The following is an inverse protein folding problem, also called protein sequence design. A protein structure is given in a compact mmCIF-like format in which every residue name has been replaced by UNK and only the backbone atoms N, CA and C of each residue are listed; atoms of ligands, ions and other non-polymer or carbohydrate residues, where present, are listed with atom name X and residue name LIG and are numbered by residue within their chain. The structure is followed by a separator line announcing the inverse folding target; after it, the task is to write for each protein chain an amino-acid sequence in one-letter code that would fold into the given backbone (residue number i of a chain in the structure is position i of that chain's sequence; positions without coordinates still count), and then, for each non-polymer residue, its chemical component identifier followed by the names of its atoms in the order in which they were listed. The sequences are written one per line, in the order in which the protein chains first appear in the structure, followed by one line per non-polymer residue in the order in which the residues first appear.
data_IF_285356252158
#
_entry.id   IF_285356252158
#
_cell.length_a   1.000
_cell.length_b   1.000
_cell.length_c   1.000
_cell.angle_alpha   90.00
_cell.angle_beta   90.00
_cell.angle_gamma   90.00
#
_symmetry.space_group_name_H-M   'P 1'
#
loop_
_entity.id
_entity.type
_entity.pdbx_description
1 polymer ?
#
# COMPACT_ATOMS: atom_id res chain seq x y z
N UNK A 1 0.11 -16.22 -7.05
CA UNK A 1 0.20 -14.62 -7.42
C UNK A 1 -0.75 -14.82 -8.31
N UNK A 2 -2.19 -14.16 -8.09
CA UNK A 2 -3.21 -13.99 -8.99
C UNK A 2 -3.19 -12.19 -10.04
N UNK A 3 -3.25 -12.28 -11.07
CA UNK A 3 -3.12 -11.65 -12.24
C UNK A 3 -4.48 -10.92 -12.85
N UNK A 4 -5.68 -11.81 -12.57
CA UNK A 4 -6.78 -11.32 -12.64
C UNK A 4 -7.42 -10.43 -11.65
N UNK A 5 -7.62 -9.07 -11.71
CA UNK A 5 -7.97 -7.37 -10.84
C UNK A 5 -8.83 -7.38 -11.45
N UNK A 6 -10.12 -8.36 -12.02
CA UNK A 6 -11.56 -6.97 -12.58
C UNK A 6 -11.91 -6.11 -11.88
N UNK A 7 -13.03 -5.39 -11.71
CA UNK A 7 -13.26 -3.98 -11.27
C UNK A 7 -14.09 -4.72 -9.66
N UNK A 8 -14.50 -5.56 -9.13
CA UNK A 8 -14.68 -6.10 -8.24
C UNK A 8 -13.38 -6.66 -7.28
N UNK A 9 -12.23 -7.12 -7.62
CA UNK A 9 -11.13 -7.38 -7.03
C UNK A 9 -10.35 -6.16 -6.83
N UNK A 10 -10.56 -5.22 -7.79
CA UNK A 10 -9.55 -4.46 -7.20
C UNK A 10 -10.31 -2.99 -6.40
N UNK A 11 -11.55 -3.15 -6.24
CA UNK A 11 -12.32 -2.38 -5.17
C UNK A 11 -12.07 -3.20 -3.52
N UNK A 12 -11.88 -4.03 -4.21
CA UNK A 12 -11.59 -5.24 -2.39
C UNK A 12 -10.03 -4.88 -2.16
N UNK A 13 -9.26 -4.47 -2.97
CA UNK A 13 -7.61 -4.90 -2.93
C UNK A 13 -7.76 -3.17 -2.33
N UNK A 14 -8.38 -2.38 -2.54
CA UNK A 14 -8.56 -1.06 -2.38
C UNK A 14 -8.96 -0.70 -1.50
N UNK A 15 -9.98 -0.98 -0.72
CA UNK A 15 -11.01 -1.24 0.54
C UNK A 15 -9.81 -1.78 1.58
N UNK A 16 -9.26 -2.67 1.36
CA UNK A 16 -8.37 -3.48 2.20
C UNK A 16 -7.05 -2.58 2.50
N UNK A 17 -6.31 -2.30 1.52
CA UNK A 17 -5.37 -0.98 2.06
C UNK A 17 -5.43 0.20 2.61
N UNK A 18 -6.25 0.42 1.94
CA UNK A 18 -7.09 1.93 2.59
C UNK A 18 -7.12 1.62 4.42
N UNK A 19 -7.87 0.40 4.85
CA UNK A 19 -8.27 -0.18 6.05
C UNK A 19 -6.35 -0.47 6.95
N UNK A 20 -5.43 -0.97 6.19
CA UNK A 20 -4.69 -1.67 6.62
C UNK A 20 -4.12 -0.06 6.63
N UNK A 21 -4.24 1.54 6.05
CA UNK A 21 -3.17 2.15 6.08
C UNK A 21 -3.73 2.95 7.36
N UNK A 22 -4.91 3.38 7.59
CA UNK A 22 -5.58 3.60 9.14
C UNK A 22 -5.13 2.80 10.06
N UNK A 23 -5.14 1.56 10.45
CA UNK A 23 -4.71 1.03 11.29
C UNK A 23 -2.96 1.48 11.68
N UNK A 24 -2.03 1.30 10.24
CA UNK A 24 -0.78 1.55 10.33
C UNK A 24 -0.11 2.93 10.47
N UNK A 25 -0.70 3.64 9.63
CA UNK A 25 -0.40 4.75 8.91
C UNK A 25 0.53 4.77 8.17
N UNK A 26 1.19 3.53 7.57
CA UNK A 26 1.88 3.40 6.15
C UNK A 26 1.26 1.95 5.71
N UNK A 27 2.00 1.60 4.22
CA UNK A 27 2.23 0.40 3.59
C UNK A 27 3.83 0.06 3.92
N UNK A 28 4.38 -1.17 3.81
CA UNK A 28 5.56 -1.52 3.55
C UNK A 28 6.03 -1.72 1.80
N UNK A 29 7.33 -1.44 1.33
CA UNK A 29 7.38 -1.80 -0.02
C UNK A 29 8.67 -2.71 0.00
N UNK A 30 8.86 -3.77 -0.51
CA UNK A 30 10.02 -4.27 -0.98
C UNK A 30 10.61 -3.90 -2.07
N UNK A 31 12.06 -4.13 -1.85
CA UNK A 31 12.89 -3.84 -3.03
C UNK A 31 14.29 -4.59 -2.85
N UNK A 32 15.06 -5.04 -4.15
CA UNK A 32 16.09 -5.72 -4.18
C UNK A 32 17.23 -4.89 -4.60
N UNK A 33 18.36 -5.10 -4.33
CA UNK A 33 19.44 -4.02 -4.17
C UNK A 33 20.47 -5.16 -5.55
N UNK A 34 21.02 -4.15 -6.51
CA UNK A 34 22.04 -4.95 -7.12
C UNK A 34 22.41 -6.32 -6.83
N UNK A 35 22.45 -6.57 -5.74
CA UNK A 35 23.72 -7.85 -5.18
C UNK A 35 22.31 -9.09 -4.77
N UNK A 36 21.33 -8.64 -4.92
CA UNK A 36 20.24 -9.57 -4.28
C UNK A 36 19.99 -9.45 -3.10
N UNK A 37 20.15 -8.42 -2.37
CA UNK A 37 19.90 -8.24 -0.78
C UNK A 37 18.35 -7.45 -0.79
N UNK A 38 17.64 -7.64 -0.22
CA UNK A 38 16.03 -7.57 0.19
C UNK A 38 16.12 -6.37 0.76
N UNK A 39 15.36 -5.33 0.60
CA UNK A 39 15.16 -4.54 1.64
C UNK A 39 13.62 -3.52 1.38
N UNK A 40 13.10 -3.45 2.87
CA UNK A 40 12.07 -2.91 3.16
C UNK A 40 12.01 -1.77 3.51
N UNK A 41 11.09 -0.88 3.10
CA UNK A 41 11.07 0.45 3.26
C UNK A 41 9.39 0.94 3.60
N UNK A 42 9.48 1.68 4.62
CA UNK A 42 8.12 2.12 5.36
C UNK A 42 7.60 3.09 4.17
N UNK A 43 6.36 3.34 3.58
CA UNK A 43 5.28 4.22 2.61
C UNK A 43 4.05 4.96 3.17
N UNK A 44 4.10 5.79 3.63
CA UNK A 44 3.02 6.72 4.08
C UNK A 44 1.83 7.01 3.28
N UNK A 45 2.58 7.25 2.12
CA UNK A 45 1.76 8.10 0.79
C UNK A 45 1.32 7.21 -0.30
N UNK A 46 1.46 6.02 0.21
CA UNK A 46 0.51 5.23 -1.32
C UNK A 46 -0.61 5.58 -1.44
N UNK A 47 -1.02 5.76 -2.72
CA UNK A 47 -2.51 6.36 -3.61
C UNK A 47 -3.04 5.20 -4.48
N UNK A 48 -4.20 4.62 -4.62
CA UNK A 48 -4.33 3.36 -5.47
C UNK A 48 -5.43 4.66 -6.65
N UNK A 49 -5.57 4.12 -7.66
CA UNK A 49 -6.43 4.74 -8.38
C UNK A 49 -8.07 4.25 -8.37
N UNK A 50 -8.97 4.95 -8.84
CA UNK A 50 -10.29 4.21 -8.25
C UNK A 50 -10.65 3.20 -9.61
N UNK A 51 -10.26 3.55 -11.29
CA UNK A 51 -10.58 2.75 -12.26
C UNK A 51 -9.67 2.07 -12.79
N UNK A 52 -8.77 1.75 -12.19
CA UNK A 52 -7.58 1.00 -13.02
C UNK A 52 -6.18 0.46 -12.09
N UNK A 53 -5.60 -0.47 -12.25
CA UNK A 53 -4.57 -1.18 -11.31
C UNK A 53 -3.20 -0.55 -10.83
N UNK A 54 -3.22 0.90 -10.82
CA UNK A 54 -2.29 1.92 -10.68
C UNK A 54 -2.23 2.69 -9.66
N UNK A 55 -1.44 3.52 -9.15
CA UNK A 55 -1.49 4.03 -8.20
C UNK A 55 -0.10 5.01 -8.09
N UNK A 56 0.02 5.82 -7.15
CA UNK A 56 1.66 6.33 -6.81
C UNK A 56 1.55 6.47 -4.96
N UNK A 57 2.83 6.81 -5.23
CA UNK A 57 3.27 7.21 -3.44
C UNK A 57 5.14 8.46 -3.97
N UNK A 58 4.69 9.03 -2.64
CA UNK A 58 5.64 9.90 -2.35
C UNK A 58 6.96 9.47 -1.84
N UNK A 59 8.12 10.02 -2.48
CA UNK A 59 9.16 9.41 -2.38
C UNK A 59 10.33 10.61 -2.88
N UNK A 60 10.49 11.18 -1.47
CA UNK A 60 10.80 12.09 -0.64
C UNK A 60 12.46 11.61 -0.48
N UNK A 61 12.20 10.79 0.53
CA UNK A 61 13.67 10.55 2.14
C UNK A 61 14.45 8.83 1.80
N UNK A 62 13.56 8.57 0.69
CA UNK A 62 14.21 6.41 1.05
C UNK A 62 15.53 6.86 -0.27
N UNK A 63 16.60 7.21 0.03
CA UNK A 63 17.62 6.90 -0.49
C UNK A 63 17.70 5.29 -0.98
N UNK A 64 17.78 4.89 -0.45
CA UNK A 64 18.07 3.22 -0.70
C UNK A 64 17.33 2.71 -1.34
N UNK A 65 15.78 2.95 -1.07
CA UNK A 65 14.80 2.54 -2.34
C UNK A 65 14.33 3.05 -3.51
N UNK A 66 14.81 4.19 -3.77
CA UNK A 66 15.73 5.15 -5.04
C UNK A 66 16.45 4.23 -5.85
N UNK A 67 18.08 4.03 -4.88
CA UNK A 67 18.99 3.47 -5.42
C UNK A 67 18.24 2.25 -6.40
N UNK A 68 17.45 1.51 -5.59
CA UNK A 68 17.38 -0.57 -5.54
C UNK A 68 16.31 0.01 -7.25
N UNK A 69 15.03 0.86 -7.35
CA UNK A 69 14.61 1.08 -8.26
C UNK A 69 15.09 1.40 -9.38
N UNK A 70 16.20 2.26 -9.06
CA UNK A 70 17.01 2.54 -10.44
C UNK A 70 17.88 1.35 -11.63
N UNK A 71 17.96 0.34 -10.26
CA UNK A 71 18.54 -1.13 -10.85
C UNK A 71 17.73 -1.64 -10.82
N UNK A 72 16.16 -2.21 -10.21
CA UNK A 72 15.17 -2.98 -10.84
C UNK A 72 14.18 -2.17 -10.24
N UNK A 73 13.33 -1.80 -11.40
CA UNK A 73 12.20 -1.01 -11.42
C UNK A 73 10.81 -2.33 -10.51
N UNK A 74 11.12 -3.51 -10.13
CA UNK A 74 10.13 -4.64 -9.59
C UNK A 74 10.22 -4.46 -8.15
N UNK A 75 9.00 -4.26 -7.62
CA UNK A 75 8.87 -4.39 -6.35
C UNK A 75 7.47 -4.85 -5.74
N UNK A 76 7.32 -5.33 -4.37
CA UNK A 76 6.43 -5.64 -3.73
C UNK A 76 5.73 -4.67 -2.36
N UNK A 77 4.85 -4.76 -2.58
CA UNK A 77 4.04 -3.50 -1.46
C UNK A 77 2.89 -3.97 -0.84
N UNK A 78 3.35 -4.10 0.47
CA UNK A 78 2.43 -5.33 1.30
C UNK A 78 1.64 -4.21 2.42
N UNK A 79 0.46 -4.40 2.56
CA UNK A 79 -0.31 -3.46 3.06
C UNK A 79 -1.23 -4.85 3.74
N UNK A 80 -1.23 -4.40 5.51
CA UNK A 80 -1.36 -5.19 6.80
C UNK A 80 -2.37 -4.81 7.64
N UNK A 81 -3.35 -5.05 8.45
CA UNK A 81 -3.82 -4.09 8.75
C UNK A 81 -4.09 -4.53 10.42
N UNK A 82 -3.21 -4.22 10.81
CA UNK A 82 -2.34 -3.93 12.34
C UNK A 82 -3.53 -3.59 13.39
N UNK A 83 -4.97 -3.38 13.15
CA UNK A 83 -5.49 -2.68 14.13
C UNK A 83 -5.91 -3.77 15.15
N UNK A 84 -5.95 -3.44 16.25
CA UNK A 84 -6.14 -4.56 17.12
C UNK A 84 -7.67 -4.63 17.53
N UNK A 85 -8.62 -3.85 17.53
CA UNK A 85 -10.11 -3.84 17.13
C UNK A 85 -10.08 -5.14 16.28
N UNK A 86 -10.21 -5.36 15.22
CA UNK A 86 -10.25 -6.16 13.83
C UNK A 86 -9.35 -7.60 14.39
N UNK A 87 -8.43 -7.71 15.11
CA UNK A 87 -7.58 -8.74 15.49
C UNK A 87 -8.67 -9.34 16.39
N UNK A 88 -8.68 -8.61 17.79
CA UNK A 88 -9.82 -9.04 18.56
C UNK A 88 -10.88 -10.00 18.01
N UNK A 89 -11.78 -8.47 17.29
CA UNK A 89 -12.69 -9.12 16.51
C UNK A 89 -12.98 -10.68 16.13
N UNK A 90 -11.64 -10.55 15.16
CA UNK A 90 -11.57 -11.76 13.96
C UNK A 90 -10.93 -13.06 15.19
N UNK A 91 -10.36 -12.96 16.30
CA UNK A 91 -9.96 -14.40 17.22
C UNK A 91 -11.47 -14.59 18.10
N UNK A 92 -11.89 -13.75 18.13
CA UNK A 92 -13.35 -13.85 19.02
C UNK A 92 -14.33 -14.71 18.42
N UNK A 93 -14.74 -14.28 16.89
CA UNK A 93 -15.35 -14.79 15.98
C UNK A 93 -14.92 -16.19 15.48
N UNK A 94 -13.51 -16.50 15.65
CA UNK A 94 -12.64 -17.47 14.76
C UNK A 94 -12.72 -17.32 13.01
N UNK A 95 -12.90 -16.30 12.70
CA UNK A 95 -13.63 -15.87 11.65
C UNK A 95 -12.86 -14.27 11.32
N UNK A 96 -12.05 -14.41 9.69
CA UNK A 96 -12.07 -12.88 9.45
C UNK A 96 -13.20 -12.52 8.56
N UNK A 97 -13.53 -11.09 8.54
CA UNK A 97 -15.01 -10.78 8.01
C UNK A 97 -14.22 -10.34 6.51
N UNK A 98 -12.91 -9.48 6.56
CA UNK A 98 -12.12 -9.18 5.61
C UNK A 98 -11.01 -9.59 5.56
N UNK A 99 -10.15 -10.25 4.29
CA UNK A 99 -8.55 -10.52 4.19
C UNK A 99 -8.10 -9.40 5.02
N UNK A 100 -7.07 -9.81 5.75
CA UNK A 100 -6.22 -9.14 6.91
C UNK A 100 -5.15 -8.38 6.07
N UNK A 101 -5.00 -8.30 5.32
CA UNK A 101 -3.96 -7.54 4.15
C UNK A 101 -3.65 -8.02 2.81
N UNK A 102 -2.77 -7.07 1.66
CA UNK A 102 -2.53 -7.45 0.69
C UNK A 102 -1.16 -7.55 0.18
N UNK A 103 -0.76 -8.35 -0.65
CA UNK A 103 0.53 -8.01 -0.97
C UNK A 103 0.66 -7.76 -2.89
N UNK A 104 0.80 -6.54 -3.26
CA UNK A 104 1.12 -5.75 -4.10
C UNK A 104 1.92 -5.76 -5.43
N UNK A 105 2.09 -7.16 -6.20
CA UNK A 105 3.50 -7.08 -7.21
C UNK A 105 3.02 -5.63 -8.30
N UNK A 106 4.28 -4.79 -8.37
CA UNK A 106 3.99 -3.72 -9.34
C UNK A 106 5.71 -3.28 -10.11
N UNK A 107 5.52 -2.68 -11.34
CA UNK A 107 6.58 -2.01 -11.24
C UNK A 107 6.23 -0.84 -11.21
N UNK A 108 7.37 -0.05 -10.77
CA UNK A 108 7.28 1.23 -10.08
C UNK A 108 8.43 1.73 -11.15
N UNK A 109 7.42 2.84 -11.31
CA UNK A 109 8.09 4.25 -11.68
C UNK A 109 9.04 5.11 -11.53
N UNK A 110 9.50 6.01 -12.88
CA UNK A 110 10.76 6.71 -12.26
C UNK A 110 10.25 7.63 -11.77
N UNK A 111 11.15 8.49 -10.83
CA UNK A 111 10.73 9.83 -10.24
C UNK A 111 10.70 10.80 -11.07
N UNK A 112 9.67 11.54 -10.48
CA UNK A 112 8.61 12.66 -11.22
C UNK A 112 8.36 13.78 -10.33
N UNK A 113 8.14 15.00 -10.46
CA UNK A 113 7.37 15.67 -9.80
C UNK A 113 6.01 15.32 -9.45
N UNK A 114 4.85 15.72 -8.73
CA UNK A 114 3.79 15.31 -8.52
C UNK A 114 2.76 16.80 -9.14
N UNK A 115 1.86 16.34 -9.63
CA UNK A 115 0.56 16.83 -9.81
C UNK A 115 0.04 17.47 -8.75
N UNK A 116 -0.78 18.70 -9.74
CA UNK A 116 -1.65 19.15 -8.78
C UNK A 116 -2.58 18.44 -7.98
N UNK A 117 -2.92 17.35 -8.85
CA UNK A 117 -4.15 16.40 -8.16
C UNK A 117 -3.70 16.11 -7.21
N UNK A 118 -2.15 14.98 -7.51
CA UNK A 118 -1.85 14.51 -6.64
C UNK A 118 -1.61 14.90 -5.44
N UNK A 119 -0.64 16.38 -5.13
CA UNK A 119 -0.01 17.60 -4.14
C UNK A 119 -2.30 17.50 -3.59
N UNK A 120 -2.85 17.90 -3.87
CA UNK A 120 -4.57 17.96 -3.17
C UNK A 120 -4.85 16.45 -2.72
N UNK A 121 -4.59 15.18 -3.27
CA UNK A 121 -5.02 13.70 -2.18
C UNK A 121 -4.10 14.26 -0.93
N UNK A 122 -2.63 14.23 -1.10
CA UNK A 122 -2.12 14.39 0.24
C UNK A 122 -2.09 14.74 1.16
N UNK A 123 -2.59 16.68 0.75
CA UNK A 123 -2.94 17.31 1.72
C UNK A 123 -4.35 17.19 2.31
N UNK A 124 -5.29 16.64 1.68
CA UNK A 124 -6.28 15.95 1.97
C UNK A 124 -6.11 14.86 3.00
N UNK A 125 -5.44 13.95 2.99
CA UNK A 125 -5.19 13.00 3.79
C UNK A 125 -4.76 13.31 5.23
N UNK A 126 -3.35 14.76 5.35
CA UNK A 126 -2.52 14.75 6.19
C UNK A 126 -3.47 16.24 6.91
N UNK A 127 -4.52 16.61 6.41
CA UNK A 127 -5.59 17.95 6.93
C UNK A 127 -5.53 17.26 8.32
N UNK A 128 -5.97 16.41 9.15
CA UNK A 128 -6.41 15.99 10.29
C UNK A 128 -5.23 16.50 11.33
N UNK A 129 -4.13 16.12 10.63
CA UNK A 129 -2.53 15.82 11.77
C UNK A 129 -2.25 17.38 11.31
N UNK A 130 -2.36 18.32 10.53
CA UNK A 130 -1.46 19.82 10.43
C UNK A 130 -1.16 20.26 11.32
N UNK A 131 -1.89 20.78 12.34
CA UNK A 131 -2.15 21.08 13.44
C UNK A 131 -0.43 20.66 14.31
N UNK A 132 0.02 19.52 13.94
CA UNK A 132 1.14 18.81 14.87
C UNK A 132 2.52 19.21 14.22
N UNK A 133 3.38 19.88 15.01
CA UNK A 133 4.48 19.99 14.88
C UNK A 133 5.64 18.94 14.03
N UNK A 134 5.23 17.42 14.06
CA UNK A 134 5.29 16.63 13.48
C UNK A 134 5.37 16.61 11.67
N UNK A 135 3.97 17.01 12.12
CA UNK A 135 3.41 16.76 10.18
C UNK A 135 4.19 18.29 9.51
N UNK A 136 4.25 19.54 10.01
CA UNK A 136 5.33 20.71 9.05
C UNK A 136 6.43 19.77 9.09
N UNK A 137 6.95 19.29 9.72
CA UNK A 137 8.62 18.29 9.59
C UNK A 137 8.84 17.70 8.48
N UNK A 138 7.62 16.77 8.32
CA UNK A 138 7.60 15.63 7.73
C UNK A 138 7.06 15.59 6.20
N UNK A 139 5.92 16.59 6.10
CA UNK A 139 5.07 16.80 4.76
C UNK A 139 5.44 18.09 4.23
N UNK A 140 6.43 18.57 4.64
CA UNK A 140 7.09 20.27 3.89
C UNK A 140 7.18 19.88 2.60
N UNK A 141 8.35 18.87 2.01
CA UNK A 141 9.24 18.26 1.02
C UNK A 141 8.60 17.72 0.19
N UNK A 142 7.14 17.03 0.31
CA UNK A 142 6.59 16.04 -0.34
C UNK A 142 6.17 16.75 -2.17
N UNK A 143 7.49 17.10 -2.99
CA UNK A 143 6.96 17.01 -4.21
C UNK A 143 7.26 16.33 -5.20
N UNK A 144 7.89 14.99 -5.20
CA UNK A 144 8.08 13.81 -5.72
C UNK A 144 7.73 12.62 -5.42
N UNK A 145 6.83 12.26 -6.56
CA UNK A 145 6.16 10.77 -6.95
C UNK A 145 6.31 9.57 -7.63
N UNK A 146 6.41 8.77 -7.58
CA UNK A 146 6.62 7.00 -8.30
C UNK A 146 5.23 6.53 -8.61
N UNK A 147 4.62 6.55 -9.91
CA UNK A 147 3.62 5.73 -10.13
C UNK A 147 3.62 4.18 -9.95
N UNK A 148 2.84 3.79 -9.39
CA UNK A 148 2.88 2.35 -9.33
C UNK A 148 1.76 1.89 -10.18
N UNK A 149 2.39 0.74 -10.89
CA UNK A 149 1.81 -0.13 -12.00
C UNK A 149 1.62 -1.29 -11.78
N UNK A 150 0.45 -1.88 -11.05
CA UNK A 150 0.27 -3.39 -10.38
C UNK A 150 -0.26 -4.23 -11.40
N UNK A 151 0.45 -6.00 -11.13
CA UNK A 151 0.14 -6.65 -12.42
C UNK A 151 0.05 -7.81 -12.14
N UNK A 152 0.38 -7.93 -10.69
CA UNK A 152 -0.13 -9.42 -9.80
C UNK A 152 -0.95 -8.71 -8.11
N UNK A 153 -1.69 -9.51 -7.70
CA UNK A 153 -1.45 -9.36 -6.09
C UNK A 153 -1.38 -10.90 -4.92
N UNK A 154 -1.65 -10.93 -4.02
CA UNK A 154 -1.86 -11.76 -3.00
C UNK A 154 -2.48 -11.70 -2.04
N UNK A 155 -3.48 -12.31 -1.58
CA UNK A 155 -4.30 -11.99 -0.57
C UNK A 155 -3.03 -12.45 0.62
N UNK A 156 -2.88 -11.80 1.94
CA UNK A 156 -2.54 -12.52 3.51
C UNK A 156 -4.13 -13.04 3.69
N UNK A 157 -3.52 -14.36 4.18
CA UNK A 157 -4.31 -15.49 4.38
C UNK A 157 -4.11 -16.13 5.98
N UNK A 158 -5.10 -16.54 6.36
CA UNK A 158 -5.02 -17.86 7.31
C UNK A 158 -6.12 -18.24 6.97
N UNK A 159 -5.71 -19.53 6.62
CA UNK A 159 -6.26 -20.44 6.01
C UNK A 159 -7.64 -21.02 6.93
N UNK A 160 -7.09 -21.67 8.57
CA UNK A 160 -7.84 -21.67 9.20
C UNK A 160 -9.61 -20.92 9.90
N UNK A 161 -8.74 -19.69 9.37
CA UNK A 161 -9.77 -18.51 9.83
C UNK A 161 -10.38 -17.60 8.95
N UNK A 162 -10.03 -17.91 7.58
CA UNK A 162 -10.63 -17.59 6.22
C UNK A 162 -12.05 -18.06 5.94
N UNK A 163 -12.90 -17.59 5.70
CA UNK A 163 -14.14 -18.15 5.49
C UNK A 163 -14.27 -19.23 4.20
N UNK A 164 -14.84 -20.26 4.78
CA UNK A 164 -14.95 -21.62 3.62
C UNK A 164 -15.60 -20.96 2.34
N UNK A 165 -15.10 -21.02 1.12
CA UNK A 165 -15.65 -20.63 -0.36
C UNK A 165 -16.58 -21.44 -0.70
N UNK A 166 -17.40 -22.08 0.52
CA UNK A 166 -18.77 -22.93 -0.32
C UNK A 166 -20.42 -22.18 0.32
N UNK A 167 -20.07 -20.91 0.01
CA UNK A 167 -21.69 -20.47 0.42
C UNK A 167 -21.50 -18.60 -0.98
N UNK A 168 -21.18 -19.18 -2.03
CA UNK A 168 -21.73 -17.79 -3.10
C UNK A 168 -22.00 -18.53 -3.88
N UNK A 169 -23.38 -19.45 -4.29
CA UNK A 169 -24.12 -19.59 -5.49
C UNK A 169 -25.47 -19.52 -4.87
#
# INVERSE_FOLDING_TARGET
MNKNMDAQTWGQIRQVVAQAQRASMHSSIASVSPEGIPNITPIGTLFLNDSSPTGFFFDTYSATLQQHLKHNAQACIQAVNSSRGFWLKSMMSGQFCTYPGVRLYAKIGELRPATAEEMHQVRRRIAPLKWTRGSKLIWSDFTQVREVHIHAFRWVEYPSMMPKTSSLF
#
